data_IF_415519561830
#
_entry.id   IF_415519561830
#
_cell.length_a   1.000
_cell.length_b   1.000
_cell.length_c   1.000
_cell.angle_alpha   90.00
_cell.angle_beta   90.00
_cell.angle_gamma   90.00
#
_symmetry.space_group_name_H-M   'P 1'
#
loop_
_entity.id
_entity.type
_entity.pdbx_description
1 polymer ?
#
# COMPACT_ATOMS: atom_id res chain seq x y z
N UNK A 1 3.67 19.43 -39.00
CA UNK A 1 2.43 19.83 -38.51
C UNK A 1 2.77 20.38 -37.12
N UNK A 2 2.88 21.51 -36.52
CA UNK A 2 2.73 21.51 -34.74
C UNK A 2 0.99 21.67 -34.60
N UNK A 3 0.97 20.70 -33.96
CA UNK A 3 -0.69 20.76 -33.36
C UNK A 3 -0.98 21.80 -32.62
N UNK A 4 -1.82 22.61 -33.38
CA UNK A 4 -2.43 24.28 -32.59
C UNK A 4 -3.03 23.56 -30.83
N UNK A 5 -2.28 24.13 -29.81
CA UNK A 5 -2.88 23.41 -29.05
C UNK A 5 -4.28 24.04 -28.50
N UNK A 6 -5.66 23.60 -28.44
CA UNK A 6 -6.83 24.31 -28.20
C UNK A 6 -7.50 24.57 -27.06
N UNK A 7 -6.05 24.77 -25.98
CA UNK A 7 -7.01 25.10 -24.65
C UNK A 7 -5.67 26.49 -24.24
N UNK A 8 -6.08 27.02 -23.31
CA UNK A 8 -5.25 28.21 -22.85
C UNK A 8 -4.96 28.32 -21.35
N UNK A 9 -3.80 28.74 -21.04
CA UNK A 9 -3.88 28.94 -19.44
C UNK A 9 -5.37 30.06 -18.97
N UNK A 10 -5.43 29.55 -17.49
CA UNK A 10 -6.48 30.63 -17.28
C UNK A 10 -7.91 30.55 -17.28
N UNK A 11 -8.50 29.64 -18.73
CA UNK A 11 -9.62 29.88 -19.73
C UNK A 11 -10.75 28.60 -18.83
N UNK A 12 -11.81 28.86 -19.02
CA UNK A 12 -12.71 28.08 -18.81
C UNK A 12 -13.18 27.10 -19.75
N UNK A 13 -13.41 25.86 -19.55
CA UNK A 13 -13.61 25.11 -20.63
C UNK A 13 -14.68 23.76 -20.53
N UNK A 14 -15.47 23.89 -21.01
CA UNK A 14 -16.73 22.70 -20.67
C UNK A 14 -16.44 21.08 -21.09
N UNK A 15 -16.39 19.49 -20.56
CA UNK A 15 -16.32 18.60 -21.05
C UNK A 15 -16.68 17.79 -20.23
N UNK A 16 -16.82 16.42 -20.93
CA UNK A 16 -17.37 15.52 -20.20
C UNK A 16 -16.20 14.24 -19.86
N UNK A 17 -15.60 13.83 -19.00
CA UNK A 17 -14.81 12.98 -18.14
C UNK A 17 -15.22 11.63 -18.94
N UNK A 18 -14.78 10.86 -19.11
CA UNK A 18 -14.79 9.63 -20.39
C UNK A 18 -13.99 8.45 -19.46
N UNK A 19 -12.49 8.97 -18.70
CA UNK A 19 -12.11 7.73 -17.57
C UNK A 19 -11.43 8.60 -16.10
N UNK A 20 -10.65 7.69 -15.57
CA UNK A 20 -9.29 8.30 -14.41
C UNK A 20 -8.01 8.11 -15.04
N UNK A 21 -6.67 8.75 -14.34
CA UNK A 21 -5.42 8.78 -14.73
C UNK A 21 -4.91 7.60 -13.89
N UNK A 22 -3.78 7.29 -13.70
CA UNK A 22 -3.38 6.11 -12.78
C UNK A 22 -3.56 7.20 -11.10
N UNK A 23 -3.86 8.47 -11.33
CA UNK A 23 -3.30 9.26 -10.12
C UNK A 23 -4.69 9.68 -9.72
N UNK A 24 -5.84 9.47 -10.64
CA UNK A 24 -7.17 9.14 -10.28
C UNK A 24 -8.03 10.88 -10.52
N UNK A 25 -7.24 11.32 -11.61
CA UNK A 25 -7.66 12.59 -11.83
C UNK A 25 -8.83 12.22 -13.40
N UNK A 26 -9.70 13.06 -13.18
CA UNK A 26 -10.49 12.53 -14.16
C UNK A 26 -9.64 12.98 -15.66
N UNK A 27 -10.39 12.12 -16.52
CA UNK A 27 -9.33 12.21 -17.65
C UNK A 27 -11.14 12.66 -19.20
N UNK A 28 -10.56 13.89 -19.59
CA UNK A 28 -11.80 14.51 -20.66
C UNK A 28 -10.45 14.59 -21.86
N UNK A 29 -11.11 14.81 -22.72
CA UNK A 29 -10.66 15.61 -24.09
C UNK A 29 -11.44 17.01 -24.48
N UNK A 30 -11.01 17.35 -24.93
CA UNK A 30 -11.63 18.96 -25.80
C UNK A 30 -11.00 18.94 -27.09
N UNK A 31 -11.37 18.95 -28.40
CA UNK A 31 -11.11 18.96 -29.57
C UNK A 31 -9.98 18.07 -29.86
N UNK A 32 -10.13 16.89 -29.58
CA UNK A 32 -8.81 15.35 -29.16
C UNK A 32 -7.73 16.30 -28.55
N UNK A 33 -7.86 17.15 -27.51
CA UNK A 33 -6.53 17.00 -26.18
C UNK A 33 -6.88 16.87 -25.50
N UNK A 34 -6.06 15.87 -24.21
CA UNK A 34 -6.35 15.70 -23.67
C UNK A 34 -6.45 16.85 -22.29
N UNK A 35 -7.07 15.99 -20.88
CA UNK A 35 -6.98 17.35 -19.82
C UNK A 35 -7.64 16.48 -18.73
N UNK A 36 -6.67 16.47 -17.76
CA UNK A 36 -6.71 16.35 -16.59
C UNK A 36 -7.58 16.96 -15.82
N UNK A 37 -8.43 16.65 -14.62
CA UNK A 37 -9.46 17.18 -13.89
C UNK A 37 -9.43 16.85 -12.39
N UNK A 38 -8.53 17.01 -11.67
CA UNK A 38 -8.74 16.54 -10.23
C UNK A 38 -10.05 16.37 -9.80
N UNK A 39 -11.12 15.27 -8.80
CA UNK A 39 -12.18 15.67 -7.98
C UNK A 39 -13.53 15.37 -9.40
N UNK A 40 -13.37 14.92 -10.50
CA UNK A 40 -14.07 14.70 -11.49
C UNK A 40 -13.59 13.65 -11.88
N UNK A 41 -14.97 12.72 -12.04
CA UNK A 41 -15.51 11.20 -11.76
C UNK A 41 -15.83 10.55 -13.49
N UNK A 42 -15.76 9.39 -13.91
CA UNK A 42 -16.37 9.20 -15.29
C UNK A 42 -17.81 9.40 -15.39
N UNK A 43 -18.25 9.96 -16.04
CA UNK A 43 -19.25 10.47 -16.56
C UNK A 43 -19.97 11.90 -16.04
N UNK A 44 -18.99 12.45 -15.57
CA UNK A 44 -19.04 13.91 -14.83
C UNK A 44 -19.44 14.77 -16.27
N UNK A 45 -20.22 16.15 -16.60
CA UNK A 45 -19.91 17.12 -17.24
C UNK A 45 -19.30 18.20 -16.27
N UNK A 46 -18.36 18.75 -16.28
CA UNK A 46 -17.43 20.26 -15.94
C UNK A 46 -17.53 20.94 -16.53
N UNK A 47 -17.46 22.07 -16.04
CA UNK A 47 -16.48 23.36 -16.43
C UNK A 47 -15.02 23.38 -15.36
N UNK A 48 -14.01 23.41 -16.35
CA UNK A 48 -12.75 22.83 -16.02
C UNK A 48 -11.54 24.35 -16.01
N UNK A 49 -11.21 24.76 -15.31
CA UNK A 49 -10.34 26.17 -15.52
C UNK A 49 -8.74 25.55 -15.73
N UNK A 50 -7.61 25.75 -16.73
CA UNK A 50 -6.87 25.35 -17.60
C UNK A 50 -6.12 26.06 -16.29
N UNK A 51 -4.91 25.55 -15.56
CA UNK A 51 -4.02 25.78 -14.65
C UNK A 51 -2.71 25.33 -15.42
N UNK A 52 -2.27 24.30 -16.19
CA UNK A 52 -1.04 24.32 -16.66
C UNK A 52 -1.59 23.50 -18.22
N UNK A 53 -0.40 23.97 -18.96
CA UNK A 53 -1.07 23.24 -20.56
C UNK A 53 0.60 22.69 -20.61
N UNK A 54 0.49 21.61 -21.22
CA UNK A 54 1.82 20.71 -21.53
C UNK A 54 1.83 20.50 -23.27
N UNK A 55 2.54 20.04 -23.75
CA UNK A 55 2.83 19.73 -25.20
C UNK A 55 1.46 18.89 -25.64
N UNK A 56 1.58 17.62 -24.81
CA UNK A 56 -0.16 16.70 -25.45
C UNK A 56 -1.00 16.97 -24.35
N UNK A 57 -1.07 17.39 -23.07
CA UNK A 57 -2.07 17.70 -22.50
C UNK A 57 -2.28 18.88 -21.76
N UNK A 58 -3.16 18.87 -21.32
CA UNK A 58 -3.71 20.27 -19.81
C UNK A 58 -4.19 19.77 -18.53
N UNK A 59 -3.77 20.20 -17.29
CA UNK A 59 -4.27 20.58 -16.46
C UNK A 59 -5.19 21.01 -16.11
N UNK A 60 -6.41 20.86 -15.45
CA UNK A 60 -7.40 21.76 -15.14
C UNK A 60 -8.17 21.68 -13.78
N UNK A 61 -8.67 22.72 -12.99
CA UNK A 61 -8.90 22.66 -11.91
C UNK A 61 -10.55 22.74 -12.02
N UNK A 62 -10.92 21.59 -11.74
CA UNK A 62 -12.71 21.76 -11.47
C UNK A 62 -13.48 22.77 -11.21
N UNK A 63 -13.89 23.67 -11.58
CA UNK A 63 -14.62 24.99 -11.37
C UNK A 63 -16.26 24.49 -10.65
N UNK A 64 -16.89 23.87 -11.63
CA UNK A 64 -18.42 23.31 -11.29
C UNK A 64 -18.59 21.85 -11.98
N UNK A 65 -19.47 21.07 -11.27
CA UNK A 65 -20.13 19.63 -12.19
C UNK A 65 -21.15 20.36 -12.57
N UNK A 66 -21.28 20.49 -13.84
CA UNK A 66 -22.71 21.08 -14.38
C UNK A 66 -23.58 20.13 -14.61
N UNK A 67 -23.34 18.76 -14.83
CA UNK A 67 -24.05 17.36 -14.66
C UNK A 67 -23.67 16.55 -13.90
N UNK A 68 -23.59 15.93 -12.07
CA UNK A 68 -22.90 14.38 -11.88
C UNK A 68 -23.11 13.37 -12.42
N UNK A 69 -21.76 12.71 -12.78
CA UNK A 69 -22.46 11.06 -13.05
C UNK A 69 -23.25 10.36 -11.93
N UNK A 70 -23.95 9.25 -12.26
CA UNK A 70 -24.97 8.73 -11.94
C UNK A 70 -24.24 8.27 -10.66
N UNK A 71 -23.01 7.87 -10.56
CA UNK A 71 -22.22 7.06 -9.66
C UNK A 71 -21.61 8.33 -8.95
N UNK A 72 -21.73 9.73 -8.69
CA UNK A 72 -21.10 10.73 -8.09
C UNK A 72 -21.65 10.81 -6.54
N UNK A 73 -21.00 10.42 -5.35
CA UNK A 73 -21.25 11.07 -4.19
C UNK A 73 -20.45 12.33 -4.04
N UNK A 74 -21.36 12.70 -2.66
CA UNK A 74 -20.13 13.47 -1.62
C UNK A 74 -19.40 12.72 -0.76
N UNK A 75 -17.84 13.30 -0.46
CA UNK A 75 -16.80 13.14 0.07
C UNK A 75 -17.39 12.76 1.09
N UNK A 76 -17.55 12.03 2.14
CA UNK A 76 -17.39 11.95 3.97
C UNK A 76 -16.41 12.64 4.39
N UNK A 77 -15.39 11.94 3.95
CA UNK A 77 -13.66 13.08 5.08
C UNK A 77 -13.78 14.87 4.38
N UNK A 78 -13.85 15.35 5.49
CA UNK A 78 -13.95 16.83 5.12
C UNK A 78 -12.96 17.59 4.51
N UNK A 79 -11.58 16.61 4.67
CA UNK A 79 -10.17 17.20 3.39
C UNK A 79 -9.90 16.35 2.79
N UNK A 80 -11.07 15.41 2.09
CA UNK A 80 -10.80 14.36 1.06
C UNK A 80 -10.29 15.57 0.16
N UNK A 81 -10.81 16.17 -0.44
CA UNK A 81 -9.93 17.17 -1.99
C UNK A 81 -8.73 18.27 -1.52
N UNK A 82 -8.04 17.59 -0.66
CA UNK A 82 -6.93 18.51 -0.34
C UNK A 82 -6.20 17.16 0.03
N UNK A 83 -6.34 16.44 0.65
CA UNK A 83 -5.51 15.42 0.93
C UNK A 83 -4.63 14.30 0.00
N UNK A 84 -3.83 13.82 -0.50
CA UNK A 84 -3.30 13.55 -1.06
C UNK A 84 -4.08 12.11 -0.81
N UNK A 85 -3.91 11.23 0.23
CA UNK A 85 -4.32 9.64 0.68
C UNK A 85 -5.54 9.12 -0.20
N UNK A 86 -6.44 9.80 -0.14
CA UNK A 86 -7.95 9.01 -1.28
C UNK A 86 -8.18 10.05 -2.60
N UNK A 87 -8.46 9.33 -3.90
CA UNK A 87 -8.56 9.81 -4.55
C UNK A 87 -9.77 9.87 -5.24
N UNK A 88 -10.97 9.02 -4.71
CA UNK A 88 -11.94 8.17 -5.26
C UNK A 88 -13.30 8.54 -4.38
N UNK A 89 -13.45 9.20 -3.36
CA UNK A 89 -13.90 9.01 -2.36
C UNK A 89 -15.84 9.73 -2.67
N UNK A 90 -15.11 10.45 -3.86
CA UNK A 90 -16.55 10.77 -4.73
C UNK A 90 -17.16 10.34 -5.24
N UNK A 91 -16.78 8.79 -5.77
CA UNK A 91 -17.07 7.71 -6.43
C UNK A 91 -18.14 6.99 -5.61
N UNK A 92 -19.19 6.36 -5.97
CA UNK A 92 -19.84 5.48 -5.23
C UNK A 92 -19.22 4.23 -4.82
N UNK A 93 -19.30 3.32 -3.69
CA UNK A 93 -18.16 2.25 -3.53
C UNK A 93 -18.11 1.25 -4.84
N UNK A 94 -19.68 0.66 -5.07
CA UNK A 94 -19.55 -0.15 -6.36
C UNK A 94 -19.12 0.12 -7.05
N UNK A 95 -19.13 1.46 -7.98
CA UNK A 95 -18.34 2.24 -9.21
C UNK A 95 -16.89 2.00 -9.21
N UNK A 96 -16.61 1.93 -7.65
CA UNK A 96 -15.19 2.12 -7.27
C UNK A 96 -14.63 0.64 -7.95
N UNK A 97 -15.42 -0.51 -7.37
CA UNK A 97 -14.91 -2.02 -7.49
C UNK A 97 -15.22 -1.99 -9.20
N UNK A 98 -15.82 -1.74 -9.87
CA UNK A 98 -16.25 -1.98 -11.30
C UNK A 98 -15.15 -1.07 -11.93
N UNK A 99 -14.77 -0.24 -11.69
CA UNK A 99 -13.39 0.53 -11.97
C UNK A 99 -12.03 -0.17 -11.99
N UNK A 100 -11.97 -0.68 -10.73
CA UNK A 100 -10.64 -1.08 -9.97
C UNK A 100 -10.98 -2.51 -11.25
N UNK A 101 -12.20 -3.44 -11.41
CA UNK A 101 -11.71 -4.94 -12.41
C UNK A 101 -11.63 -4.33 -13.70
N UNK A 102 -12.11 -3.17 -14.38
CA UNK A 102 -11.76 -2.71 -15.76
C UNK A 102 -10.56 -2.46 -15.63
N UNK A 103 -9.70 -1.84 -14.83
CA UNK A 103 -8.75 -0.98 -14.38
C UNK A 103 -7.48 -1.99 -14.48
N UNK A 104 -7.79 -3.41 -14.22
CA UNK A 104 -6.88 -4.52 -14.29
C UNK A 104 -7.30 -5.18 -15.82
N UNK A 105 -8.57 -5.33 -16.05
CA UNK A 105 -8.56 -6.02 -17.47
C UNK A 105 -8.12 -5.34 -18.63
N UNK A 106 -7.87 -3.57 -18.67
CA UNK A 106 -7.29 -2.76 -19.74
C UNK A 106 -5.52 -2.94 -19.53
N UNK A 107 -5.10 -3.22 -18.47
CA UNK A 107 -3.89 -3.62 -18.35
C UNK A 107 -3.25 -4.75 -18.32
N UNK A 108 -4.07 -6.14 -18.12
CA UNK A 108 -3.65 -7.26 -18.73
C UNK A 108 -3.97 -7.20 -20.41
N UNK A 109 -4.95 -6.68 -21.04
CA UNK A 109 -5.05 -6.73 -22.59
C UNK A 109 -4.18 -5.34 -23.39
N UNK A 110 -3.49 -4.54 -22.46
CA UNK A 110 -2.64 -3.39 -23.21
C UNK A 110 -1.41 -3.39 -23.26
N UNK A 111 -0.97 -4.07 -22.12
CA UNK A 111 0.42 -4.01 -21.39
C UNK A 111 0.75 -5.29 -22.00
N UNK A 112 0.44 -6.34 -21.24
CA UNK A 112 0.47 -7.93 -21.67
C UNK A 112 -0.42 -8.48 -22.88
N UNK A 113 -0.75 -7.75 -23.52
CA UNK A 113 -1.09 -8.62 -24.87
C UNK A 113 -2.07 -9.75 -24.64
N UNK A 114 -2.49 -9.96 -23.19
CA UNK A 114 -3.29 -11.23 -23.12
C UNK A 114 -5.16 -11.36 -23.11
N UNK A 115 -5.67 -11.98 -24.50
CA UNK A 115 -7.17 -11.21 -24.54
C UNK A 115 -7.82 -12.78 -23.80
N UNK A 116 -8.96 -12.69 -23.54
CA UNK A 116 -9.63 -13.64 -22.96
C UNK A 116 -9.44 -14.11 -22.04
N UNK A 117 -8.68 -13.55 -21.25
CA UNK A 117 -8.25 -14.05 -20.10
C UNK A 117 -9.60 -13.70 -18.76
N UNK A 118 -9.94 -14.72 -18.08
CA UNK A 118 -10.75 -14.43 -17.14
C UNK A 118 -10.58 -13.66 -15.93
N UNK A 119 -11.01 -12.06 -15.84
CA UNK A 119 -11.12 -11.02 -14.74
C UNK A 119 -12.30 -11.07 -14.20
N UNK A 120 -11.92 -11.63 -12.60
CA UNK A 120 -13.45 -11.75 -11.96
C UNK A 120 -13.60 -10.44 -11.73
N UNK A 121 -14.58 -10.19 -11.03
CA UNK A 121 -15.29 -8.87 -9.98
C UNK A 121 -14.20 -8.37 -8.85
N UNK A 122 -13.91 -7.19 -8.81
CA UNK A 122 -13.28 -6.74 -7.67
C UNK A 122 -13.55 -7.04 -6.31
N UNK A 123 -13.33 -8.29 -5.78
CA UNK A 123 -13.47 -8.02 -4.11
C UNK A 123 -13.87 -6.74 -3.03
N UNK A 124 -14.97 -6.31 -2.55
CA UNK A 124 -14.58 -5.21 -1.78
C UNK A 124 -14.89 -5.85 -0.12
N UNK A 125 -15.08 -4.56 0.47
CA UNK A 125 -14.91 -4.26 1.89
C UNK A 125 -16.27 -4.06 1.77
N UNK A 126 -16.94 -4.71 3.10
CA UNK A 126 -18.27 -4.36 3.90
C UNK A 126 -18.67 -2.77 4.08
N UNK A 127 -17.38 -2.52 4.75
CA UNK A 127 -17.62 -1.71 5.22
C UNK A 127 -16.61 -0.82 5.37
N UNK A 128 -16.16 0.59 4.10
CA UNK A 128 -14.50 0.44 3.58
C UNK A 128 -14.32 1.81 4.19
N UNK A 129 -14.49 1.87 5.34
CA UNK A 129 -14.23 2.82 6.24
C UNK A 129 -13.03 2.16 7.90
N UNK A 130 -12.43 3.21 8.29
CA UNK A 130 -11.48 2.64 9.34
C UNK A 130 -11.16 1.29 8.89
N UNK A 131 -10.25 0.67 7.72
CA UNK A 131 -9.93 -0.28 7.59
C UNK A 131 -8.24 0.04 7.60
N UNK A 132 -7.81 1.14 8.01
CA UNK A 132 -6.16 0.86 8.34
C UNK A 132 -5.65 0.57 9.41
N UNK A 133 -4.87 0.30 9.43
CA UNK A 133 -3.74 -0.29 10.78
C UNK A 133 -2.41 0.07 10.80
N UNK A 134 -1.96 0.91 9.62
CA UNK A 134 -0.94 2.10 9.56
C UNK A 134 -1.38 3.03 9.38
N UNK A 135 -1.17 4.09 10.07
CA UNK A 135 -0.24 5.92 9.63
C UNK A 135 0.86 6.33 10.00
N UNK A 136 0.87 7.09 8.79
CA UNK A 136 2.25 7.91 8.85
C UNK A 136 2.14 9.51 8.77
N UNK A 137 2.02 10.14 9.85
CA UNK A 137 1.89 11.32 10.23
C UNK A 137 2.69 12.73 9.56
N UNK A 138 3.45 13.37 8.77
CA UNK A 138 4.21 14.36 8.93
C UNK A 138 3.89 15.65 9.63
N UNK A 139 5.31 15.69 10.65
CA UNK A 139 4.78 16.56 11.43
C UNK A 139 6.00 18.09 11.00
N UNK A 140 5.44 19.09 11.08
CA UNK A 140 5.84 20.46 10.30
C UNK A 140 5.23 21.55 10.58
N UNK A 141 6.14 22.84 10.62
CA UNK A 141 6.04 24.21 11.45
C UNK A 141 5.01 24.55 10.35
N UNK A 142 3.70 25.33 10.54
CA UNK A 142 3.34 26.30 10.18
C UNK A 142 2.81 27.58 11.17
N UNK A 143 3.58 29.14 10.58
CA UNK A 143 3.28 30.15 11.83
C UNK A 143 3.52 29.99 13.24
N UNK A 144 5.01 29.62 13.34
CA UNK A 144 5.25 28.89 14.49
C UNK A 144 4.83 27.84 15.47
N UNK A 145 3.85 27.45 14.88
CA UNK A 145 3.14 26.30 15.67
C UNK A 145 3.44 24.67 14.92
N UNK A 146 3.28 24.03 15.62
CA UNK A 146 2.82 22.01 15.34
C UNK A 146 1.61 21.95 14.20
N UNK A 147 1.81 21.69 13.09
CA UNK A 147 1.17 21.08 12.48
C UNK A 147 1.06 19.43 12.01
N UNK A 148 -0.07 18.82 11.86
CA UNK A 148 0.30 17.12 11.93
C UNK A 148 -0.89 16.81 11.16
N UNK A 149 -0.71 16.11 10.28
CA UNK A 149 -1.76 15.75 9.21
C UNK A 149 -1.26 14.89 7.91
N UNK A 150 -1.36 14.93 6.64
CA UNK A 150 -1.35 14.47 5.24
C UNK A 150 -0.59 15.19 4.18
N UNK A 151 0.40 14.94 3.56
CA UNK A 151 0.83 15.42 2.55
C UNK A 151 -0.20 16.18 1.27
N UNK A 152 -0.28 17.23 1.11
CA UNK A 152 -1.54 17.26 -0.25
C UNK A 152 -0.74 16.55 -1.65
N UNK A 153 -1.35 16.93 -2.09
CA UNK A 153 -1.18 15.22 -3.67
C UNK A 153 -0.38 16.25 -4.68
N UNK A 154 1.10 15.70 -4.38
CA UNK A 154 2.25 16.01 -5.13
C UNK A 154 3.39 17.13 -4.74
N UNK A 155 2.74 17.26 -3.44
CA UNK A 155 3.62 18.29 -2.28
C UNK A 155 4.02 17.50 -1.38
N UNK A 156 4.92 18.44 -0.51
CA UNK A 156 5.31 18.32 0.57
C UNK A 156 4.71 19.22 1.66
N UNK A 157 3.50 19.94 1.05
CA UNK A 157 2.37 20.83 1.95
C UNK A 157 1.63 19.97 2.96
N UNK A 158 1.90 20.21 3.89
CA UNK A 158 0.97 19.44 4.91
C UNK A 158 -0.57 19.91 5.43
N UNK A 159 -1.40 18.80 4.88
CA UNK A 159 -3.01 19.27 5.11
C UNK A 159 -3.09 18.99 6.47
N UNK A 160 -3.11 20.10 7.70
CA UNK A 160 -3.56 19.85 9.15
C UNK A 160 -4.66 18.86 8.96
N UNK A 161 -4.93 17.96 9.83
CA UNK A 161 -6.20 16.96 10.11
C UNK A 161 -5.81 16.26 11.58
N UNK A 162 -7.21 16.61 11.76
CA UNK A 162 -7.64 15.95 13.01
C UNK A 162 -7.69 14.14 13.07
N UNK A 163 -8.21 13.79 12.59
CA UNK A 163 -9.20 12.79 12.19
C UNK A 163 -8.75 12.01 10.34
N UNK A 164 -8.67 10.64 10.46
CA UNK A 164 -8.92 9.96 9.22
C UNK A 164 -9.89 8.68 9.07
N UNK A 165 -10.90 9.05 8.59
CA UNK A 165 -11.81 8.34 8.36
C UNK A 165 -11.26 6.97 8.04
N UNK A 166 -10.60 6.31 7.04
CA UNK A 166 -9.69 5.06 6.45
C UNK A 166 -9.20 4.69 7.56
N UNK A 167 -8.50 5.42 8.45
CA UNK A 167 -7.55 4.54 9.62
C UNK A 167 -8.44 4.27 10.85
N UNK A 168 -8.18 3.68 11.69
CA UNK A 168 -8.71 2.92 12.85
C UNK A 168 -8.89 4.34 14.15
N UNK A 169 -9.56 4.41 14.74
CA UNK A 169 -10.15 5.80 15.52
C UNK A 169 -9.15 5.90 16.72
N UNK A 170 -8.16 4.97 17.26
CA UNK A 170 -7.82 4.54 18.56
C UNK A 170 -6.17 5.89 17.56
N UNK A 171 -5.75 6.01 16.32
CA UNK A 171 -4.67 6.50 15.78
C UNK A 171 -5.25 7.82 16.13
N UNK A 172 -6.66 8.56 15.84
CA UNK A 172 -6.76 9.94 15.93
C UNK A 172 -6.33 10.34 17.43
N UNK A 173 -6.80 9.57 18.24
CA UNK A 173 -6.54 9.85 19.74
C UNK A 173 -5.19 9.74 20.44
N UNK A 174 -4.18 9.03 19.66
CA UNK A 174 -3.11 9.03 19.81
C UNK A 174 -2.50 10.37 19.37
N UNK A 175 -2.66 10.52 17.88
CA UNK A 175 -2.20 12.17 17.19
C UNK A 175 -2.54 13.01 18.26
N UNK A 176 -3.83 12.78 18.61
CA UNK A 176 -4.08 14.12 19.72
C UNK A 176 -2.93 14.65 20.70
N UNK A 177 -2.62 13.31 21.19
CA UNK A 177 -2.10 13.24 23.26
C UNK A 177 -0.69 13.92 22.50
N UNK A 178 -0.18 12.96 21.22
CA UNK A 178 0.97 13.29 21.27
C UNK A 178 1.75 14.83 20.03
N UNK A 179 0.30 15.43 19.86
CA UNK A 179 0.59 16.99 19.31
C UNK A 179 0.35 17.48 20.59
N UNK A 180 -0.21 17.88 21.54
CA UNK A 180 -0.37 18.28 22.56
C UNK A 180 0.70 18.13 23.29
N UNK A 181 1.40 17.07 23.37
CA UNK A 181 2.86 17.04 24.11
C UNK A 181 3.66 18.01 23.24
N UNK A 182 3.73 17.56 21.65
CA UNK A 182 4.49 19.17 21.51
C UNK A 182 4.62 20.21 21.17
N UNK A 183 3.04 21.01 21.89
CA UNK A 183 2.85 22.19 22.13
C UNK A 183 2.96 22.28 23.30
N UNK A 184 3.17 21.83 23.83
CA UNK A 184 3.03 21.79 25.55
C UNK A 184 3.83 21.70 26.21
N UNK A 185 5.22 20.68 26.20
CA UNK A 185 6.65 20.70 26.11
C UNK A 185 7.71 21.99 25.51
N UNK A 186 7.02 22.46 24.34
CA UNK A 186 7.78 23.04 23.11
C UNK A 186 9.04 22.00 22.30
N UNK A 187 8.85 21.00 22.03
CA UNK A 187 9.41 19.92 21.28
C UNK A 187 9.72 20.77 19.71
N UNK A 188 10.95 20.37 19.61
CA UNK A 188 11.40 21.12 18.15
C UNK A 188 11.09 19.68 17.38
N UNK A 189 10.52 20.92 15.54
CA UNK A 189 9.34 20.22 14.75
C UNK A 189 10.56 20.26 13.66
N UNK A 190 11.04 18.97 12.89
CA UNK A 190 11.66 19.22 11.97
C UNK A 190 11.40 20.16 10.74
N UNK A 191 12.37 21.14 9.85
CA UNK A 191 11.93 21.85 8.83
C UNK A 191 12.80 21.13 7.80
N UNK A 192 12.33 20.59 7.02
CA UNK A 192 13.20 19.96 5.71
C UNK A 192 13.65 20.74 4.99
N UNK A 193 13.48 22.09 4.86
CA UNK A 193 14.12 23.32 4.12
C UNK A 193 15.31 23.06 5.25
N UNK A 194 15.45 23.96 6.08
CA UNK A 194 16.75 24.09 7.13
C UNK A 194 17.48 22.60 7.54
N UNK A 195 16.90 21.17 7.43
CA UNK A 195 17.73 20.28 7.93
C UNK A 195 17.52 20.32 9.00
N UNK A 196 16.68 20.94 9.88
CA UNK A 196 17.00 21.25 11.39
C UNK A 196 15.79 20.95 12.39
N UNK A 197 15.55 20.75 13.47
CA UNK A 197 14.28 20.52 14.52
C UNK A 197 14.53 19.08 14.59
N UNK A 198 14.02 18.14 15.28
CA UNK A 198 13.61 17.20 15.78
C UNK A 198 12.79 16.02 15.19
N UNK A 199 11.04 16.18 15.54
CA UNK A 199 10.43 15.24 15.19
C UNK A 199 9.81 15.75 13.87
N UNK A 200 10.01 13.97 13.03
CA UNK A 200 9.84 14.25 11.02
C UNK A 200 8.42 13.64 11.21
N UNK A 201 8.07 12.71 11.86
CA UNK A 201 6.80 11.88 11.28
C UNK A 201 6.66 11.03 12.99
N UNK A 202 5.27 11.19 13.02
CA UNK A 202 4.35 10.16 13.63
C UNK A 202 3.84 9.21 12.86
N UNK A 203 4.13 7.85 13.47
CA UNK A 203 3.94 6.52 13.21
C UNK A 203 3.00 5.78 13.63
N UNK A 204 1.58 5.24 13.25
CA UNK A 204 1.01 4.22 14.35
C UNK A 204 0.55 3.12 13.72
N UNK A 205 0.84 2.11 14.73
CA UNK A 205 0.72 0.50 13.55
C UNK A 205 -0.40 0.11 14.91
N UNK A 206 -1.35 -0.71 14.56
CA UNK A 206 -1.97 -0.96 15.36
C UNK A 206 -3.05 -2.43 14.87
N UNK A 207 -2.91 -3.50 16.09
CA UNK A 207 -3.54 -4.42 15.59
C UNK A 207 -5.05 -4.88 16.04
N UNK A 208 -5.72 -5.00 14.82
CA UNK A 208 -7.11 -4.77 15.05
C UNK A 208 -7.33 -6.00 15.90
N UNK A 209 -7.19 -7.20 15.70
CA UNK A 209 -7.38 -7.95 16.50
C UNK A 209 -7.27 -8.25 17.86
N UNK A 210 -6.10 -7.42 18.11
CA UNK A 210 -5.62 -7.52 19.64
C UNK A 210 -5.82 -5.86 20.22
N UNK A 211 -6.24 -4.98 19.41
CA UNK A 211 -6.19 -3.95 20.30
C UNK A 211 -4.98 -3.33 20.55
N UNK A 212 -3.70 -3.78 19.76
CA UNK A 212 -2.55 -3.36 20.43
C UNK A 212 -2.04 -2.55 19.86
N UNK A 213 -1.22 -1.30 20.39
CA UNK A 213 -0.75 -0.25 19.57
C UNK A 213 0.58 0.23 19.88
N UNK A 214 1.53 0.69 18.79
CA UNK A 214 2.61 1.14 18.32
C UNK A 214 2.48 2.08 18.44
N UNK A 215 3.16 3.11 18.61
CA UNK A 215 3.80 4.49 18.54
C UNK A 215 5.47 4.65 18.20
N UNK A 216 5.36 5.24 17.04
CA UNK A 216 6.78 5.39 16.63
C UNK A 216 6.88 6.59 16.37
N UNK A 217 7.79 7.24 17.14
CA UNK A 217 8.25 8.81 16.33
C UNK A 217 9.79 8.58 15.53
N UNK A 218 9.78 9.35 14.96
CA UNK A 218 10.89 9.59 13.64
C UNK A 218 11.75 10.81 14.13
N UNK A 219 12.66 10.59 14.36
CA UNK A 219 13.62 11.87 14.98
C UNK A 219 14.83 12.33 14.12
N UNK A 220 15.10 13.58 14.31
CA UNK A 220 16.21 13.38 13.80
C UNK A 220 17.26 13.80 14.82
N UNK A 221 17.44 12.86 15.72
CA UNK A 221 18.31 12.67 17.07
C UNK A 221 18.50 11.86 17.74
N UNK A 222 19.02 11.64 18.62
CA UNK A 222 19.05 10.16 19.63
C UNK A 222 17.97 9.76 20.51
N UNK A 223 17.27 11.08 21.02
CA UNK A 223 16.72 10.86 22.25
C UNK A 223 15.63 11.69 22.07
N UNK A 224 14.63 11.92 22.40
CA UNK A 224 13.59 12.87 22.61
C UNK A 224 13.00 13.36 24.01
N UNK A 225 13.56 14.89 24.31
CA UNK A 225 12.96 15.71 25.18
C UNK A 225 11.78 15.51 26.16
N UNK A 226 11.83 15.01 27.37
CA UNK A 226 10.77 15.21 28.21
C UNK A 226 9.81 13.34 27.82
N UNK A 227 11.01 12.32 26.90
CA UNK A 227 10.26 10.90 26.69
C UNK A 227 9.18 10.11 28.00
N UNK A 228 10.35 10.68 29.01
CA UNK A 228 9.39 9.70 30.46
C UNK A 228 7.80 10.56 30.57
N UNK A 229 7.87 11.85 30.47
CA UNK A 229 6.25 12.04 30.73
C UNK A 229 5.56 11.96 29.33
N UNK A 230 6.04 11.53 27.65
CA UNK A 230 5.44 11.35 27.10
C UNK A 230 4.66 9.76 27.12
N UNK A 231 5.76 9.23 27.59
CA UNK A 231 5.59 7.77 28.28
C UNK A 231 4.81 7.66 29.27
N UNK A 232 4.55 8.19 30.10
CA UNK A 232 3.23 8.49 31.35
C UNK A 232 2.17 8.79 31.02
N UNK A 233 2.46 9.71 30.12
CA UNK A 233 1.26 10.76 29.50
C UNK A 233 0.16 9.41 28.37
N UNK A 234 0.84 8.34 27.88
CA UNK A 234 0.43 7.64 26.97
C UNK A 234 -0.40 6.29 27.86
N UNK A 235 0.39 6.02 28.68
CA UNK A 235 0.03 5.17 29.88
C UNK A 235 -1.13 5.32 30.39
N UNK A 236 -1.39 6.42 30.87
CA UNK A 236 -2.70 7.16 31.94
C UNK A 236 -3.84 7.29 30.58
N UNK A 237 -3.40 7.70 29.28
CA UNK A 237 -4.73 8.09 28.73
C UNK A 237 -5.12 6.69 27.44
N UNK A 238 -4.25 5.86 27.50
CA UNK A 238 -4.28 5.02 25.97
C UNK A 238 -3.63 3.78 26.77
N UNK A 239 -4.15 2.81 28.12
CA UNK A 239 -3.40 1.51 28.13
C UNK A 239 -3.64 0.33 27.05
N UNK A 240 -3.99 0.71 25.81
CA UNK A 240 -3.95 -0.30 24.67
C UNK A 240 -2.50 0.08 23.77
N UNK A 241 -1.56 1.55 24.26
CA UNK A 241 -0.34 1.02 23.74
C UNK A 241 0.16 0.77 24.62
N UNK A 242 0.88 -0.65 23.51
CA UNK A 242 2.00 -1.60 24.43
C UNK A 242 3.51 -1.30 24.02
N UNK A 243 3.97 -0.40 23.04
CA UNK A 243 4.90 -0.02 22.91
C UNK A 243 5.21 1.73 22.36
N UNK A 244 6.31 1.98 23.02
CA UNK A 244 6.63 3.45 22.15
C UNK A 244 8.42 3.41 21.61
N UNK A 245 8.30 3.78 20.59
CA UNK A 245 9.70 3.56 19.89
C UNK A 245 10.07 4.83 19.08
N UNK A 246 11.36 5.12 19.43
CA UNK A 246 11.93 6.06 18.52
C UNK A 246 12.51 5.69 17.89
N UNK A 247 12.39 5.99 16.33
CA UNK A 247 13.03 5.75 15.24
C UNK A 247 14.03 6.86 14.53
N UNK A 248 14.95 6.77 14.20
CA UNK A 248 16.33 7.49 14.25
C UNK A 248 16.30 7.36 12.77
N UNK A 249 16.26 8.69 12.24
CA UNK A 249 16.36 9.24 10.89
C UNK A 249 17.43 10.81 10.73
N UNK A 250 17.90 10.80 10.82
CA UNK A 250 19.00 12.39 10.22
C UNK A 250 19.14 12.43 8.88
N UNK A 251 19.12 11.64 8.25
CA UNK A 251 19.31 11.64 7.12
C UNK A 251 18.30 12.79 6.23
N UNK A 252 18.90 13.84 5.40
CA UNK A 252 17.95 14.80 4.08
C UNK A 252 17.64 13.71 3.41
N UNK A 253 16.39 12.70 3.09
CA UNK A 253 15.60 11.98 2.03
C UNK A 253 14.43 11.72 2.88
N UNK A 254 13.69 11.33 1.64
CA UNK A 254 12.39 11.07 1.27
C UNK A 254 11.71 9.56 1.96
N UNK A 255 13.12 8.79 2.38
CA UNK A 255 12.63 7.47 2.90
C UNK A 255 12.37 8.21 4.65
N UNK A 256 11.10 7.94 4.82
CA UNK A 256 10.26 8.51 6.71
C UNK A 256 11.07 7.57 7.64
N UNK A 257 11.79 6.24 7.98
CA UNK A 257 12.39 5.56 8.60
C UNK A 257 13.74 5.22 8.24
N UNK A 258 14.62 5.79 9.55
CA UNK A 258 16.24 5.36 9.19
C UNK A 258 15.95 3.65 9.63
N UNK A 259 16.86 3.35 9.92
CA UNK A 259 17.46 1.71 10.55
C UNK A 259 17.28 1.41 12.03
N UNK A 260 17.22 2.37 12.89
CA UNK A 260 17.60 2.42 14.59
C UNK A 260 16.58 2.62 15.22
N UNK A 261 16.29 1.68 15.96
CA UNK A 261 14.87 1.97 16.85
C UNK A 261 15.55 1.76 18.57
N UNK A 262 15.08 2.70 18.92
CA UNK A 262 15.00 2.68 20.61
C UNK A 262 13.69 2.43 20.72
N UNK A 263 13.68 1.48 22.08
CA UNK A 263 12.31 0.93 22.64
C UNK A 263 12.69 1.79 23.88
N UNK A 264 11.29 2.76 24.36
CA UNK A 264 11.18 3.47 25.22
C UNK A 264 10.36 3.01 26.17
N UNK A 265 9.18 2.21 25.55
CA UNK A 265 8.24 1.80 26.43
C UNK A 265 8.00 0.20 25.80
N UNK A 266 7.90 -1.03 26.69
CA UNK A 266 7.18 -2.29 26.52
C UNK A 266 8.50 -2.74 25.34
N UNK A 267 7.77 -3.56 24.86
CA UNK A 267 8.57 -4.94 23.91
C UNK A 267 9.07 -4.32 22.55
N UNK A 268 8.87 -3.15 21.90
CA UNK A 268 9.23 -3.00 20.63
C UNK A 268 8.28 -3.82 19.39
N UNK A 269 7.36 -4.35 19.67
CA UNK A 269 6.59 -5.01 19.09
C UNK A 269 5.39 -4.93 19.26
N UNK A 270 4.16 -5.33 18.54
CA UNK A 270 2.63 -5.85 18.05
C UNK A 270 2.00 -6.56 18.09
N UNK A 271 1.53 -7.50 18.20
CA UNK A 271 0.72 -8.55 17.84
C UNK A 271 -0.75 -8.13 16.52
N UNK A 272 -0.86 -8.85 15.88
CA UNK A 272 -2.34 -9.41 15.15
C UNK A 272 -2.61 -10.37 14.76
N UNK A 273 -4.00 -10.67 14.23
CA UNK A 273 -4.39 -11.77 13.97
C UNK A 273 -4.61 -11.97 12.33
N UNK A 274 -4.27 -12.77 11.64
CA UNK A 274 -5.28 -13.30 10.31
C UNK A 274 -5.87 -14.77 10.46
N UNK A 275 -7.13 -14.62 10.49
CA UNK A 275 -7.90 -15.85 10.57
C UNK A 275 -7.31 -16.26 11.97
N UNK A 276 -7.05 -17.80 11.89
CA UNK A 276 -6.15 -18.32 12.70
C UNK A 276 -5.35 -18.10 13.28
N UNK A 277 -4.26 -17.72 12.23
CA UNK A 277 -2.58 -16.83 12.87
C UNK A 277 -2.54 -16.58 13.39
N UNK A 278 -1.52 -15.97 14.56
CA UNK A 278 -0.39 -14.41 15.03
C UNK A 278 0.75 -14.17 14.73
N UNK A 279 0.77 -13.01 14.19
CA UNK A 279 1.75 -12.08 13.98
C UNK A 279 2.49 -11.19 14.50
N UNK A 280 3.82 -11.48 15.02
CA UNK A 280 4.69 -10.13 15.35
C UNK A 280 4.68 -9.08 14.72
N UNK A 281 4.69 -8.10 14.56
CA UNK A 281 4.93 -6.83 13.88
C UNK A 281 5.94 -5.66 14.72
N UNK A 282 7.18 -6.03 14.27
CA UNK A 282 8.13 -4.99 14.52
C UNK A 282 8.12 -3.80 13.78
N UNK A 283 8.76 -2.40 14.18
CA UNK A 283 8.69 -1.02 13.65
C UNK A 283 9.03 -1.26 12.46
N UNK A 284 9.94 -2.13 11.63
CA UNK A 284 10.26 -1.87 9.94
C UNK A 284 9.73 -2.85 9.80
N UNK A 285 9.07 -3.57 10.02
CA UNK A 285 8.71 -4.77 9.23
C UNK A 285 7.52 -4.38 8.32
N UNK A 286 7.10 -4.48 6.89
CA UNK A 286 6.01 -4.71 6.14
C UNK A 286 4.99 -5.64 6.56
N UNK A 287 3.92 -5.16 7.14
CA UNK A 287 2.37 -5.40 6.73
C UNK A 287 1.40 -5.30 6.29
N UNK A 288 0.23 -5.95 6.00
CA UNK A 288 -0.60 -4.71 5.27
C UNK A 288 -1.70 -3.89 5.96
N UNK A 289 -1.51 -3.31 5.25
CA UNK A 289 -2.66 -1.71 6.46
C UNK A 289 -3.48 -2.15 6.38
N UNK A 290 -4.65 -3.17 5.55
CA UNK A 290 -6.04 -3.26 5.84
C UNK A 290 -6.44 -5.35 5.78
N UNK A 291 -6.15 -5.44 7.41
CA UNK A 291 -6.39 -6.90 7.58
C UNK A 291 -7.08 -7.38 7.15
N UNK A 292 -8.54 -7.17 7.27
CA UNK A 292 -9.75 -7.63 6.85
C UNK A 292 -9.51 -8.27 5.22
N UNK A 293 -8.75 -7.34 4.36
CA UNK A 293 -8.63 -7.79 3.19
C UNK A 293 -7.79 -8.31 2.59
N UNK A 294 -6.67 -8.22 3.57
CA UNK A 294 -5.66 -9.35 3.14
C UNK A 294 -5.87 -10.34 3.59
N UNK A 295 -6.37 -11.11 4.53
CA UNK A 295 -6.87 -12.18 4.97
C UNK A 295 -7.98 -12.77 3.70
N UNK A 296 -8.59 -11.55 2.93
CA UNK A 296 -9.05 -12.01 1.68
C UNK A 296 -8.45 -12.52 0.41
N UNK A 297 -7.67 -11.76 0.66
CA UNK A 297 -6.38 -11.86 -0.93
C UNK A 297 -5.75 -13.21 -0.35
N UNK A 298 -5.09 -13.50 0.72
CA UNK A 298 -4.24 -14.98 0.93
C UNK A 298 -5.15 -15.72 1.23
N UNK A 299 -6.43 -16.23 1.37
CA UNK A 299 -7.66 -17.03 1.54
C UNK A 299 -7.38 -17.34 -0.12
N UNK A 300 -7.60 -16.49 -1.04
CA UNK A 300 -7.69 -16.75 -2.57
C UNK A 300 -6.27 -17.16 -2.82
N UNK A 301 -5.04 -16.56 -2.86
CA UNK A 301 -3.72 -17.56 -2.60
C UNK A 301 -3.84 -18.66 -2.42
N UNK A 302 -4.14 -19.14 -1.54
CA UNK A 302 -4.08 -20.18 -0.94
C UNK A 302 -5.15 -21.26 -2.45
N UNK A 303 -6.53 -20.82 -2.22
CA UNK A 303 -7.41 -21.59 -2.96
C UNK A 303 -6.87 -21.84 -4.32
N UNK A 304 -6.40 -20.86 -5.31
CA UNK A 304 -5.23 -20.51 -6.71
C UNK A 304 -4.44 -21.58 -6.54
N UNK A 305 -3.55 -21.82 -5.49
CA UNK A 305 -2.89 -22.81 -5.15
C UNK A 305 -3.14 -24.81 -5.04
N UNK A 306 -3.96 -24.60 -4.49
CA UNK A 306 -5.00 -26.22 -4.59
C UNK A 306 -4.03 -26.75 -3.91
N UNK A 307 -3.21 -27.20 -3.08
CA UNK A 307 -2.32 -27.92 -1.92
C UNK A 307 -3.06 -28.96 -1.36
N UNK A 308 -2.62 -29.73 -1.64
CA UNK A 308 -3.01 -31.19 -1.27
C UNK A 308 -2.20 -31.91 0.06
N UNK A 309 -0.88 -31.37 0.21
CA UNK A 309 -0.39 -31.41 1.79
C UNK A 309 0.97 -32.02 1.10
N UNK A 310 1.57 -32.01 -0.14
CA UNK A 310 3.06 -32.79 -0.45
C UNK A 310 4.00 -31.69 -1.24
N UNK A 311 3.46 -30.56 -1.52
CA UNK A 311 3.75 -29.85 -2.64
C UNK A 311 4.66 -28.83 -1.75
N UNK A 312 6.10 -28.77 -2.18
CA UNK A 312 7.20 -27.58 -1.72
C UNK A 312 6.83 -26.25 -2.69
N UNK A 313 6.55 -25.33 -1.66
CA UNK A 313 5.78 -24.24 -1.80
C UNK A 313 7.75 -22.82 -1.76
N UNK A 314 7.94 -22.01 -2.59
CA UNK A 314 8.75 -20.71 -2.70
C UNK A 314 7.92 -19.83 -2.70
N UNK A 315 7.98 -18.88 -0.91
CA UNK A 315 7.10 -17.75 -0.86
C UNK A 315 8.58 -16.82 -1.20
N UNK A 316 8.51 -15.95 -2.36
CA UNK A 316 9.15 -14.68 -2.71
C UNK A 316 8.92 -13.29 -2.47
N UNK A 317 9.52 -12.44 -1.54
CA UNK A 317 9.48 -11.72 -0.97
C UNK A 317 8.18 -12.04 0.25
N UNK A 318 8.79 -12.82 1.05
CA UNK A 318 7.83 -13.15 2.26
C UNK A 318 7.70 -12.40 3.13
N UNK A 319 8.32 -11.10 3.30
CA UNK A 319 7.94 -10.04 4.20
C UNK A 319 8.51 -10.75 5.45
N UNK A 320 6.76 -10.95 6.27
CA UNK A 320 7.33 -11.19 7.79
C UNK A 320 6.40 -12.84 7.84
N UNK A 321 6.13 -13.59 6.51
CA UNK A 321 5.94 -14.83 6.20
C UNK A 321 4.34 -14.78 6.21
N UNK A 322 3.93 -13.80 6.12
CA UNK A 322 2.10 -13.68 6.40
C UNK A 322 1.78 -14.84 4.78
N UNK A 323 1.77 -14.88 3.63
CA UNK A 323 1.42 -15.59 3.11
C UNK A 323 1.91 -16.82 3.21
N UNK A 324 3.81 -17.49 3.74
CA UNK A 324 4.33 -18.45 3.95
C UNK A 324 3.54 -19.27 4.84
N UNK A 325 2.81 -18.61 6.18
CA UNK A 325 2.52 -19.17 7.06
C UNK A 325 1.24 -19.73 6.65
N UNK A 326 0.34 -19.43 5.92
CA UNK A 326 -0.94 -19.48 5.57
C UNK A 326 -1.18 -20.50 4.56
N UNK A 327 -0.01 -20.59 3.65
CA UNK A 327 0.01 -21.75 2.58
C UNK A 327 0.94 -23.28 3.92
N UNK A 328 1.49 -22.67 4.11
CA UNK A 328 2.29 -24.25 5.30
C UNK A 328 1.35 -24.85 6.37
N UNK A 329 -0.44 -24.04 6.14
CA UNK A 329 -1.13 -24.84 7.34
C UNK A 329 -1.75 -26.15 6.15
N UNK A 330 -1.42 -26.48 4.77
CA UNK A 330 -1.42 -27.31 3.52
C UNK A 330 -0.41 -27.93 3.05
N UNK A 331 0.47 -27.23 3.11
CA UNK A 331 1.92 -27.60 1.79
C UNK A 331 2.58 -28.58 2.70
N UNK A 332 3.19 -29.37 1.85
CA UNK A 332 4.13 -30.51 2.28
C UNK A 332 5.46 -29.47 3.33
N UNK A 333 6.00 -28.43 2.26
CA UNK A 333 6.92 -27.37 2.91
C UNK A 333 6.98 -26.42 2.11
N UNK A 334 6.98 -25.20 3.07
CA UNK A 334 7.86 -23.86 2.72
C UNK A 334 8.86 -23.04 2.70
N UNK A 335 9.59 -22.46 2.14
CA UNK A 335 10.89 -21.43 1.83
C UNK A 335 10.04 -20.21 1.34
N UNK A 336 10.62 -19.57 2.59
CA UNK A 336 9.98 -17.92 2.33
C UNK A 336 11.59 -17.27 2.07
N UNK A 337 11.33 -16.60 1.29
CA UNK A 337 13.03 -15.87 0.58
C UNK A 337 12.48 -13.80 0.94
N UNK A 338 13.32 -13.38 1.93
CA UNK A 338 12.72 -11.72 1.99
C UNK A 338 14.22 -11.08 2.29
N UNK A 339 14.37 -9.83 1.56
CA UNK A 339 15.80 -8.85 1.87
C UNK A 339 15.93 -8.47 3.05
N UNK A 340 14.81 -8.08 3.71
CA UNK A 340 14.91 -7.60 5.16
C UNK A 340 14.95 -8.59 6.21
N UNK A 341 16.26 -8.76 7.01
CA UNK A 341 16.74 -9.64 7.57
C UNK A 341 15.44 -9.32 9.28
N UNK A 342 15.31 -8.21 9.24
CA UNK A 342 14.04 -7.94 10.66
C UNK A 342 12.86 -8.94 10.32
N UNK A 343 12.35 -8.66 8.87
CA UNK A 343 10.88 -9.41 8.68
C UNK A 343 11.34 -10.82 8.83
N UNK A 344 12.33 -11.28 8.26
CA UNK A 344 12.79 -12.85 8.21
C UNK A 344 13.15 -13.15 9.76
N UNK A 345 13.66 -12.86 10.87
CA UNK A 345 13.46 -12.44 12.30
C UNK A 345 12.14 -12.89 12.71
N UNK A 346 11.17 -11.92 12.24
CA UNK A 346 9.60 -11.71 12.79
C UNK A 346 9.11 -13.04 12.08
N UNK A 347 9.36 -13.37 10.60
CA UNK A 347 8.89 -14.62 10.14
C UNK A 347 9.21 -15.56 10.98
N UNK A 348 10.78 -15.98 11.57
CA UNK A 348 10.79 -17.16 12.19
C UNK A 348 9.89 -17.20 13.30
N UNK A 349 10.05 -16.43 14.20
CA UNK A 349 8.98 -15.90 15.33
C UNK A 349 7.81 -16.21 14.66
N UNK A 350 6.73 -15.58 14.02
CA UNK A 350 5.63 -16.02 13.67
C UNK A 350 5.48 -17.74 13.46
N UNK A 351 5.88 -18.32 12.77
CA UNK A 351 5.92 -19.52 12.68
C UNK A 351 6.07 -20.60 14.38
N UNK A 352 6.72 -19.79 14.65
CA UNK A 352 7.22 -20.47 15.89
C UNK A 352 6.00 -20.09 17.12
N UNK A 353 5.56 -19.20 17.09
CA UNK A 353 4.01 -18.95 17.90
C UNK A 353 2.98 -19.78 17.05
N UNK A 354 2.31 -19.67 15.81
CA UNK A 354 1.81 -20.51 15.52
C UNK A 354 1.89 -22.03 15.29
N UNK A 355 3.24 -22.51 15.70
CA UNK A 355 3.44 -24.20 15.70
C UNK A 355 3.41 -24.63 14.23
N UNK A 356 4.28 -23.93 13.14
CA UNK A 356 4.44 -24.09 12.16
C UNK A 356 5.71 -24.52 11.83
N UNK A 357 6.12 -25.65 12.07
CA UNK A 357 7.50 -26.19 11.53
C UNK A 357 8.03 -26.53 10.65
N UNK A 358 6.97 -26.55 9.48
CA UNK A 358 7.44 -27.21 7.91
C UNK A 358 7.71 -26.03 7.25
N UNK A 359 7.75 -24.38 7.73
CA UNK A 359 8.42 -22.77 7.19
C UNK A 359 9.94 -22.61 7.21
N UNK A 360 10.82 -22.58 6.40
CA UNK A 360 12.07 -21.89 6.39
C UNK A 360 12.18 -20.90 5.81
N UNK A 361 12.74 -19.92 6.50
CA UNK A 361 12.93 -18.42 5.92
C UNK A 361 14.30 -18.29 5.98
N UNK A 362 15.17 -17.25 4.45
CA UNK A 362 16.34 -17.61 4.11
C UNK A 362 16.04 -16.08 3.95
N UNK A 363 17.53 -14.87 4.06
CA UNK A 363 17.94 -13.62 4.06
C UNK A 363 18.18 -13.69 2.54
N UNK A 364 17.91 -12.67 2.04
CA UNK A 364 18.24 -12.17 0.59
C UNK A 364 17.56 -11.91 -0.47
N UNK A 365 18.12 -10.93 -1.30
CA UNK A 365 17.05 -10.67 -2.28
C UNK A 365 16.62 -12.31 -3.13
N UNK A 366 15.57 -12.37 -3.95
CA UNK A 366 14.73 -13.60 -4.30
C UNK A 366 15.68 -13.56 -5.80
N UNK A 367 15.84 -12.89 -6.27
CA UNK A 367 16.91 -12.96 -7.61
C UNK A 367 18.03 -13.25 -7.88
N UNK A 368 18.83 -13.59 -6.39
CA UNK A 368 20.18 -14.09 -5.85
C UNK A 368 19.99 -15.28 -5.62
N UNK A 369 18.70 -15.41 -4.44
CA UNK A 369 18.52 -17.03 -3.88
C UNK A 369 18.22 -17.88 -4.03
N UNK A 370 17.31 -17.39 -5.31
CA UNK A 370 16.46 -18.61 -5.59
C UNK A 370 17.36 -19.51 -6.68
N UNK A 371 17.74 -18.42 -7.90
CA UNK A 371 18.64 -19.43 -8.59
C UNK A 371 20.36 -19.91 -8.07
N UNK A 372 20.28 -19.83 -6.97
CA UNK A 372 21.83 -20.43 -6.16
C UNK A 372 20.85 -21.48 -5.24
N UNK A 373 19.45 -21.70 -5.02
CA UNK A 373 18.74 -22.86 -4.50
C UNK A 373 18.67 -23.17 -5.87
N UNK A 374 18.26 -23.21 -6.70
CA UNK A 374 17.95 -24.39 -8.01
C UNK A 374 19.60 -24.55 -8.58
N UNK A 375 20.55 -23.97 -8.43
CA UNK A 375 21.52 -24.63 -8.73
C UNK A 375 21.82 -25.67 -8.12
N UNK A 376 21.42 -25.98 -6.62
CA UNK A 376 21.81 -27.30 -5.79
C UNK A 376 20.64 -27.88 -5.51
N UNK A 377 20.00 -27.85 -6.96
CA UNK A 377 19.03 -29.43 -6.94
C UNK A 377 17.23 -28.81 -5.66
N UNK A 378 17.48 -28.07 -5.36
CA UNK A 378 16.29 -27.66 -4.90
C UNK A 378 14.91 -27.35 -6.21
N UNK A 379 13.89 -27.69 -5.81
CA UNK A 379 13.05 -27.23 -6.93
C UNK A 379 11.54 -27.19 -6.23
N UNK A 380 10.84 -26.03 -6.63
CA UNK A 380 9.51 -25.77 -6.02
C UNK A 380 8.06 -26.41 -7.23
N UNK A 381 7.15 -27.03 -6.53
CA UNK A 381 6.04 -27.52 -7.09
C UNK A 381 5.31 -26.27 -7.51
N UNK A 382 5.30 -25.28 -6.54
CA UNK A 382 4.66 -24.25 -6.36
C UNK A 382 5.47 -22.58 -6.14
N UNK A 383 5.91 -21.38 -6.94
CA UNK A 383 6.03 -20.42 -6.40
C UNK A 383 4.99 -19.74 -6.40
N UNK A 384 5.33 -18.65 -4.92
CA UNK A 384 4.18 -17.45 -4.77
C UNK A 384 5.11 -16.11 -4.88
N UNK A 385 4.62 -15.13 -5.74
CA UNK A 385 5.39 -14.28 -5.75
C UNK A 385 4.45 -12.61 -4.96
N UNK A 386 4.89 -12.28 -4.39
CA UNK A 386 4.31 -10.73 -3.93
C UNK A 386 5.31 -9.37 -4.27
N UNK A 387 5.72 -9.25 -5.71
CA UNK A 387 6.82 -7.98 -5.16
C UNK A 387 6.63 -6.92 -5.35
N UNK A 388 7.65 -6.21 -5.16
CA UNK A 388 7.05 -4.39 -4.61
C UNK A 388 6.58 -4.20 -6.06
N UNK A 389 6.40 -2.85 -6.24
CA UNK A 389 5.41 -2.42 -7.04
C UNK A 389 6.39 -1.90 -8.67
N UNK A 390 7.36 -2.16 -8.59
CA UNK A 390 8.28 -2.50 -9.45
C UNK A 390 8.24 -3.81 -10.47
N UNK A 391 7.53 -5.04 -9.57
CA UNK A 391 7.37 -6.21 -10.25
C UNK A 391 8.19 -6.70 -9.71
N UNK A 392 8.90 -7.97 -10.28
CA UNK A 392 9.75 -9.21 -10.39
C UNK A 392 11.13 -8.78 -10.90
N UNK A 393 12.09 -8.92 -10.78
CA UNK A 393 13.50 -8.61 -11.42
C UNK A 393 13.42 -9.63 -12.58
N UNK A 394 13.96 -9.60 -14.16
CA UNK A 394 13.90 -10.22 -15.00
C UNK A 394 14.29 -11.61 -14.67
N UNK A 395 15.59 -12.01 -13.95
CA UNK A 395 16.51 -12.56 -13.87
C UNK A 395 15.58 -13.77 -13.05
N UNK A 396 14.89 -13.10 -11.75
CA UNK A 396 14.06 -14.15 -11.26
C UNK A 396 12.97 -14.65 -12.02
N UNK A 397 11.94 -14.12 -13.43
CA UNK A 397 11.06 -14.75 -13.70
C UNK A 397 11.52 -15.43 -14.93
N UNK A 398 13.29 -15.53 -15.63
CA UNK A 398 13.81 -16.55 -16.29
C UNK A 398 14.17 -18.20 -15.36
N UNK A 399 14.71 -17.49 -13.90
CA UNK A 399 14.87 -18.80 -13.21
C UNK A 399 13.55 -19.31 -12.49
N UNK A 400 12.57 -18.90 -12.75
CA UNK A 400 10.99 -19.51 -12.41
C UNK A 400 10.63 -20.47 -13.78
N UNK A 401 11.24 -19.74 -14.81
CA UNK A 401 10.45 -20.54 -16.22
C UNK A 401 11.28 -21.76 -16.11
N UNK A 402 12.95 -21.79 -15.56
CA UNK A 402 13.35 -22.87 -15.90
C UNK A 402 13.50 -23.96 -14.39
N UNK A 403 12.73 -23.59 -13.68
CA UNK A 403 12.69 -24.03 -12.27
C UNK A 403 11.23 -25.22 -12.49
N UNK A 404 10.67 -24.34 -13.59
CA UNK A 404 9.23 -25.20 -13.84
C UNK A 404 8.07 -25.39 -13.26
N UNK A 405 8.22 -24.69 -11.87
CA UNK A 405 7.16 -25.19 -11.19
C UNK A 405 5.49 -25.28 -11.62
N UNK A 406 4.86 -26.40 -11.10
CA UNK A 406 3.13 -26.43 -11.74
C UNK A 406 2.41 -25.43 -11.94
N UNK A 407 2.51 -24.90 -10.53
CA UNK A 407 1.95 -23.21 -11.28
C UNK A 407 2.59 -22.20 -10.45
N UNK A 408 2.20 -21.01 -10.74
CA UNK A 408 2.80 -19.85 -10.09
C UNK A 408 1.67 -18.92 -9.36
N UNK A 409 1.58 -18.72 -8.24
CA UNK A 409 0.70 -17.39 -7.67
C UNK A 409 1.51 -16.48 -7.66
N UNK A 410 0.71 -15.21 -8.57
CA UNK A 410 1.15 -13.95 -8.77
C UNK A 410 0.59 -12.94 -7.93
N UNK A 411 0.79 -12.18 -6.79
CA UNK A 411 -0.02 -11.15 -6.10
C UNK A 411 0.79 -10.00 -6.47
N UNK A 412 -0.31 -9.00 -6.81
CA UNK A 412 -0.05 -7.80 -7.05
C UNK A 412 -0.32 -6.21 -6.72
N UNK A 413 0.33 -5.36 -6.36
CA UNK A 413 -0.61 -4.35 -5.91
C UNK A 413 -0.53 -3.29 -6.93
N UNK A 414 0.34 -3.56 -8.35
CA UNK A 414 0.19 -3.03 -9.52
C UNK A 414 -0.03 -3.56 -10.89
N UNK A 415 -1.43 -3.25 -11.33
CA UNK A 415 -1.90 -4.21 -12.37
C UNK A 415 -1.18 -4.04 -13.26
N UNK A 416 -0.20 -2.76 -13.85
CA UNK A 416 0.73 -2.37 -15.16
C UNK A 416 2.10 -3.46 -14.91
N UNK A 417 2.60 -3.55 -13.71
CA UNK A 417 3.99 -4.20 -13.74
C UNK A 417 3.40 -5.90 -13.90
N UNK A 418 1.87 -6.12 -13.27
CA UNK A 418 1.33 -7.50 -13.35
C UNK A 418 1.41 -8.09 -14.06
N UNK A 419 0.98 -7.40 -15.83
CA UNK A 419 0.60 -7.39 -16.99
C UNK A 419 1.73 -7.80 -17.74
N UNK A 420 3.08 -6.85 -17.42
CA UNK A 420 3.99 -7.12 -17.94
C UNK A 420 4.80 -8.54 -17.13
N UNK A 421 4.56 -8.73 -16.37
CA UNK A 421 5.51 -10.08 -15.60
C UNK A 421 4.73 -11.47 -16.13
N UNK A 422 3.53 -11.20 -15.90
CA UNK A 422 2.70 -12.58 -16.44
C UNK A 422 3.14 -12.67 -17.79
N UNK A 423 2.79 -11.84 -18.56
CA UNK A 423 3.62 -12.02 -19.91
C UNK A 423 4.78 -12.94 -20.10
N UNK A 424 5.71 -12.25 -19.73
CA UNK A 424 6.77 -12.73 -19.79
C UNK A 424 7.00 -14.12 -19.45
N UNK A 425 6.23 -14.56 -17.96
CA UNK A 425 5.84 -16.09 -17.60
C UNK A 425 4.80 -17.15 -19.10
N UNK A 426 4.25 -16.22 -19.23
CA UNK A 426 3.41 -16.86 -20.48
C UNK A 426 4.12 -16.98 -21.53
N UNK A 427 4.61 -16.42 -22.28
CA UNK A 427 5.74 -16.66 -23.20
C UNK A 427 6.71 -17.78 -23.07
N UNK A 428 6.84 -17.89 -21.45
CA UNK A 428 7.65 -18.70 -20.92
C UNK A 428 7.22 -20.35 -21.18
N UNK A 429 5.94 -20.42 -21.23
CA UNK A 429 4.85 -21.34 -21.00
C UNK A 429 4.42 -21.55 -20.28
N UNK A 430 3.76 -20.58 -19.36
CA UNK A 430 2.59 -20.79 -18.78
C UNK A 430 0.95 -20.27 -19.31
N UNK A 431 0.20 -20.85 -18.81
CA UNK A 431 -1.24 -20.30 -18.54
C UNK A 431 -1.68 -19.44 -17.97
N UNK A 432 -1.80 -18.28 -17.79
CA UNK A 432 -2.86 -17.66 -16.94
C UNK A 432 -4.24 -17.80 -17.11
N UNK A 433 -5.21 -18.46 -16.06
CA UNK A 433 -6.08 -18.99 -15.67
C UNK A 433 -7.23 -18.01 -15.00
N UNK A 434 -6.62 -17.17 -14.17
CA UNK A 434 -8.01 -16.29 -13.27
C UNK A 434 -7.03 -15.23 -12.50
N UNK A 435 -7.68 -13.97 -12.93
CA UNK A 435 -7.31 -12.89 -12.07
C UNK A 435 -8.31 -12.63 -11.25
N UNK A 436 -7.95 -12.73 -9.76
CA UNK A 436 -8.73 -11.96 -8.60
C UNK A 436 -8.21 -10.51 -8.15
N UNK A 437 -8.80 -9.33 -8.86
CA UNK A 437 -8.63 -8.43 -8.10
C UNK A 437 -9.46 -8.23 -6.67
N UNK A 438 -8.66 -7.65 -5.81
CA UNK A 438 -9.35 -7.37 -4.50
C UNK A 438 -8.61 -5.73 -3.73
N UNK A 439 -10.04 -5.13 -3.05
CA UNK A 439 -10.05 -4.01 -3.01
C UNK A 439 -9.06 -3.75 -1.19
N UNK A 440 -7.87 -3.79 -1.34
CA UNK A 440 -7.54 -3.92 -0.03
C UNK A 440 -7.43 -2.18 0.46
N UNK A 441 -7.39 -1.53 -0.57
CA UNK A 441 -7.47 -0.04 -0.66
C UNK A 441 -8.53 0.88 -0.72
N UNK A 442 -9.63 0.61 -0.39
CA UNK A 442 -10.98 1.31 -0.73
C UNK A 442 -10.84 3.32 -0.53
N UNK A 443 -11.52 3.29 -1.36
CA UNK A 443 -11.34 4.91 -2.07
C UNK A 443 -10.21 5.38 -2.29
N UNK A 444 -9.32 4.98 -2.76
CA UNK A 444 -8.08 4.94 -3.59
C UNK A 444 -8.03 3.93 -5.09
N UNK A 445 -7.38 4.68 -5.57
CA UNK A 445 -6.90 3.97 -7.19
C UNK A 445 -6.20 2.76 -6.83
N UNK A 446 -5.36 2.02 -5.81
CA UNK A 446 -4.85 1.33 -5.56
C UNK A 446 -5.62 -0.02 -5.95
N UNK A 447 -5.07 -1.38 -6.04
CA UNK A 447 -5.92 -2.45 -6.48
C UNK A 447 -5.03 -3.36 -6.08
N UNK A 448 -5.25 -4.28 -5.40
CA UNK A 448 -4.13 -5.94 -5.22
C UNK A 448 -5.40 -7.24 -6.04
N UNK A 449 -3.83 -7.94 -6.28
CA UNK A 449 -4.82 -9.23 -7.06
C UNK A 449 -3.89 -10.20 -7.23
N UNK A 450 -4.77 -11.25 -6.99
CA UNK A 450 -4.46 -12.75 -7.19
C UNK A 450 -4.26 -13.11 -8.59
N UNK A 451 -3.55 -14.21 -9.04
CA UNK A 451 -3.78 -14.18 -10.65
C UNK A 451 -2.92 -16.28 -10.42
N UNK A 452 -3.37 -17.27 -11.32
CA UNK A 452 -3.28 -18.36 -10.82
C UNK A 452 -2.81 -18.49 -12.42
N UNK A 453 -1.50 -19.09 -12.53
CA UNK A 453 -0.87 -19.66 -13.49
C UNK A 453 -0.39 -20.85 -13.54
N UNK A 454 -0.60 -21.83 -14.47
CA UNK A 454 -0.12 -22.84 -14.32
C UNK A 454 0.73 -23.42 -15.47
N UNK A 455 1.66 -24.50 -15.59
CA UNK A 455 2.39 -24.92 -16.81
C UNK A 455 1.23 -25.69 -17.62
N UNK A 456 1.65 -25.26 -19.00
CA UNK A 456 1.17 -25.71 -20.71
C UNK A 456 1.22 -27.03 -20.60
#
# INVERSE_FOLDING_TARGET
MEKDIPVQKNHCYNIEIKDLSHKGQGVGDYQGFTLFVPDAIPGDKVKVKIVKVSKNYAIGKLIKVLAPSANRILEKCPVARNCGGCQIQNMAYEAQLKYKTRLVEQNIERIGGLKGITVHKCIGMKDPWRYRNKVQFPVGIRSGKAIVGFYAAGSHDIIPTESCIIQHQSADEVLKIIKNFIDEYNIEVYDETLGEGLIKHIIIRIGFSTNEIMVILVINGKELPYCDKLVELIKDKLPFVKTIVLNINTEKTNVIMGRENIIVYGKGKISERLGDLEFSISPLSFFQVNSAQAEVLYEKAVQYAELSGDETVFDLYSGTGTISLFMAKKAGKVYGIEVVKDAVMDARENARINNITNAEFVVGAAEDVVPKLYKKGMMADIVVVDPPRKGCAPSLLDTIIKMNPKKVIYISCNPSTLARDICILANGGYQVHKIQPVDLFPHTMHVECVVLMSRL
#
